data_IF_366409240636
#
_entry.id   IF_366409240636
#
_cell.length_a   1.000
_cell.length_b   1.000
_cell.length_c   1.000
_cell.angle_alpha   90.00
_cell.angle_beta   90.00
_cell.angle_gamma   90.00
#
_symmetry.space_group_name_H-M   'P 1'
#
loop_
_entity.id
_entity.type
_entity.pdbx_description
1 polymer ?
#
# COMPACT_ATOMS: atom_id res chain seq x y z
N UNK A 1 -11.22 -17.61 8.84
CA UNK A 1 -9.73 -16.97 8.62
C UNK A 1 -9.02 -18.34 9.08
N UNK A 2 -9.37 -19.62 8.95
CA UNK A 2 -8.65 -20.99 8.64
C UNK A 2 -8.00 -21.15 7.41
N UNK A 3 -6.72 -21.31 7.60
CA UNK A 3 -5.53 -21.56 6.97
C UNK A 3 -4.97 -20.24 6.76
N UNK A 4 -5.52 -19.18 7.39
CA UNK A 4 -4.25 -17.58 7.12
C UNK A 4 -3.81 -17.42 8.10
N UNK A 5 -2.62 -17.24 8.38
CA UNK A 5 -1.61 -16.77 9.40
C UNK A 5 -1.97 -15.37 9.30
N UNK A 6 -1.57 -15.02 11.40
CA UNK A 6 -1.94 -13.76 11.37
C UNK A 6 -1.04 -12.53 10.61
N UNK A 7 -1.45 -11.88 10.26
CA UNK A 7 -0.98 -10.26 10.04
C UNK A 7 -0.95 -9.18 11.01
N UNK A 8 -0.35 -8.70 11.44
CA UNK A 8 0.50 -6.96 11.58
C UNK A 8 0.08 -6.03 10.88
N UNK A 9 -1.09 -5.35 11.21
CA UNK A 9 -0.54 -4.02 10.36
C UNK A 9 0.35 -3.04 10.30
N UNK A 10 1.02 -2.36 9.38
CA UNK A 10 2.02 -1.40 9.56
C UNK A 10 1.68 -0.26 10.28
N UNK A 11 0.51 0.15 10.34
CA UNK A 11 0.39 1.42 11.63
C UNK A 11 0.21 1.04 12.74
N UNK A 12 0.31 -0.26 13.40
CA UNK A 12 0.10 -1.05 14.60
C UNK A 12 2.31 -1.45 14.80
N UNK A 13 2.67 -1.04 13.82
CA UNK A 13 3.95 -1.98 14.43
C UNK A 13 5.20 -0.49 14.68
N UNK A 14 6.34 -0.39 15.28
CA UNK A 14 7.37 0.47 15.59
C UNK A 14 7.76 1.02 14.24
N UNK A 15 8.41 2.26 14.42
CA UNK A 15 8.73 3.12 13.14
C UNK A 15 9.58 2.37 12.36
N UNK A 16 10.88 1.47 13.10
CA UNK A 16 11.92 0.57 12.85
C UNK A 16 11.69 -0.81 11.90
N UNK A 17 9.84 -1.00 12.30
CA UNK A 17 9.61 -2.54 11.66
C UNK A 17 8.72 -1.71 10.12
N UNK A 18 8.54 -0.60 10.25
CA UNK A 18 7.18 -0.20 9.41
C UNK A 18 7.29 1.76 8.94
N UNK A 19 7.47 2.47 7.86
CA UNK A 19 7.56 3.45 7.93
C UNK A 19 5.79 4.20 8.60
N UNK A 20 5.51 3.37 8.48
CA UNK A 20 4.02 4.08 9.02
C UNK A 20 3.38 3.67 10.97
N UNK A 21 4.40 2.76 11.28
CA UNK A 21 4.80 2.56 12.26
C UNK A 21 5.15 3.83 13.34
N UNK A 22 4.91 3.66 14.83
CA UNK A 22 4.31 5.04 15.86
C UNK A 22 3.79 5.32 16.37
N UNK A 23 3.27 5.68 17.20
CA UNK A 23 2.39 6.93 17.93
C UNK A 23 1.33 6.32 18.52
N UNK A 24 0.32 6.26 19.00
CA UNK A 24 -0.17 5.99 20.14
C UNK A 24 -1.58 5.92 20.49
N UNK A 25 -2.28 4.40 20.61
CA UNK A 25 -3.61 4.09 20.02
C UNK A 25 -3.54 4.16 18.83
N UNK A 26 -4.56 4.95 18.11
CA UNK A 26 -5.38 5.15 16.79
C UNK A 26 -4.46 6.58 15.95
N UNK A 27 -3.84 6.02 14.83
CA UNK A 27 -3.13 7.18 14.87
C UNK A 27 -3.33 7.25 13.26
N UNK A 28 -3.31 8.76 12.39
CA UNK A 28 -3.74 8.83 10.87
C UNK A 28 -2.01 8.43 10.37
N UNK A 29 -1.04 7.90 10.54
CA UNK A 29 0.18 7.16 9.91
C UNK A 29 1.13 8.72 9.86
N UNK A 30 0.20 10.06 9.73
CA UNK A 30 1.67 10.64 9.79
C UNK A 30 2.41 11.44 8.73
N UNK A 31 1.82 10.31 7.65
CA UNK A 31 2.25 10.38 6.14
C UNK A 31 1.43 10.13 5.29
N UNK A 32 1.23 10.04 4.07
CA UNK A 32 0.84 9.22 2.81
C UNK A 32 0.91 7.89 3.14
N UNK A 33 0.02 6.83 2.92
CA UNK A 33 0.08 5.60 3.19
C UNK A 33 1.23 4.74 2.22
N UNK A 34 1.92 4.03 2.74
CA UNK A 34 2.90 3.32 1.93
C UNK A 34 3.45 1.89 2.36
N UNK A 35 3.91 1.22 1.31
CA UNK A 35 4.25 0.10 1.93
C UNK A 35 5.55 0.17 2.60
N UNK A 36 6.01 -1.39 3.49
CA UNK A 36 7.27 -1.30 4.16
C UNK A 36 8.23 -1.06 3.43
N UNK A 37 8.40 -0.62 2.02
CA UNK A 37 9.51 -0.46 0.96
C UNK A 37 9.45 1.33 0.55
N UNK A 38 8.18 1.43 1.31
CA UNK A 38 8.70 3.28 0.68
C UNK A 38 7.38 3.54 -0.50
N UNK A 39 7.18 2.51 -0.97
CA UNK A 39 6.26 2.39 -1.80
C UNK A 39 4.57 3.17 -1.91
N UNK A 40 4.31 3.95 -2.52
CA UNK A 40 2.99 4.93 -1.99
C UNK A 40 1.96 3.53 -2.43
N UNK A 41 1.04 3.51 -1.33
CA UNK A 41 -0.33 2.94 -2.01
C UNK A 41 -1.17 3.61 -2.82
N UNK A 42 -1.14 4.70 -2.85
CA UNK A 42 -2.58 5.61 -3.48
C UNK A 42 -1.93 5.99 -4.43
N UNK A 43 -2.63 6.32 -5.76
CA UNK A 43 -1.72 6.91 -6.58
C UNK A 43 -1.29 6.43 -7.63
N UNK A 44 -0.55 5.17 -7.43
CA UNK A 44 0.03 4.29 -8.23
C UNK A 44 -0.41 3.68 -9.22
N UNK A 45 0.38 4.12 -10.38
CA UNK A 45 -0.09 3.07 -11.93
C UNK A 45 0.41 1.80 -12.10
N UNK A 46 -0.42 0.63 -10.84
CA UNK A 46 0.16 -0.60 -10.58
C UNK A 46 -0.25 -1.77 -12.10
N UNK A 47 -1.18 -1.29 -12.93
CA UNK A 47 -1.24 -2.26 -13.81
C UNK A 47 -0.12 -2.18 -15.10
N UNK A 48 -0.08 -3.75 -15.23
CA UNK A 48 1.11 -4.21 -16.34
C UNK A 48 1.88 -3.41 -17.65
N UNK A 49 2.48 -2.65 -18.05
CA UNK A 49 2.24 -2.09 -19.04
C UNK A 49 2.43 -2.67 -20.48
N UNK A 50 2.61 -4.30 -20.49
CA UNK A 50 2.31 -4.69 -21.58
C UNK A 50 1.10 -5.78 -21.38
N UNK A 51 -0.24 -5.41 -20.86
CA UNK A 51 -1.43 -6.16 -20.86
C UNK A 51 -1.85 -6.33 -22.17
N UNK A 52 -2.11 -7.24 -22.40
CA UNK A 52 -2.72 -7.74 -23.95
C UNK A 52 -3.44 -6.79 -24.32
N UNK A 53 -4.93 -6.43 -23.04
CA UNK A 53 -6.26 -5.80 -23.43
C UNK A 53 -5.91 -4.38 -23.70
N UNK A 54 -4.50 -3.80 -23.00
CA UNK A 54 -4.44 -2.73 -23.02
C UNK A 54 -4.08 -1.74 -23.90
N UNK A 55 -4.19 -2.40 -25.25
CA UNK A 55 -4.63 -1.49 -26.50
C UNK A 55 -6.36 -1.32 -26.90
N UNK A 56 -7.29 -1.81 -26.04
CA UNK A 56 -8.85 -1.74 -25.75
C UNK A 56 -8.99 -0.20 -24.79
N UNK A 57 -7.86 0.20 -24.13
CA UNK A 57 -7.97 1.54 -23.53
C UNK A 57 -7.62 2.47 -24.37
N UNK A 58 -9.13 3.35 -24.34
CA UNK A 58 -8.88 4.79 -25.36
C UNK A 58 -8.26 5.64 -24.92
N UNK A 59 -8.73 5.63 -23.14
CA UNK A 59 -7.95 7.02 -22.62
C UNK A 59 -8.01 7.02 -20.59
N UNK A 60 -6.84 6.96 -20.58
CA UNK A 60 -7.27 6.60 -18.93
C UNK A 60 -7.35 8.28 -18.28
N UNK A 61 -7.87 8.25 -16.82
CA UNK A 61 -8.24 9.51 -16.45
C UNK A 61 -6.93 10.29 -16.06
N UNK A 62 -5.72 9.85 -15.87
CA UNK A 62 -4.51 10.84 -16.02
C UNK A 62 -3.56 9.80 -16.85
#
# INVERSE_FOLDING_TARGET
HMGRRPEVRGTAQNPVDHPMGGGEGRTAGGRHPCSPHGVLSKGGKTRNKNHPTDKFILRRRK
#
